data_IF_670869568951
#
_entry.id   IF_670869568951
#
_cell.length_a   1.000
_cell.length_b   1.000
_cell.length_c   1.000
_cell.angle_alpha   90.00
_cell.angle_beta   90.00
_cell.angle_gamma   90.00
#
_symmetry.space_group_name_H-M   'P 1'
#
loop_
_entity.id
_entity.type
_entity.pdbx_description
1 polymer ?
#
# COMPACT_ATOMS: atom_id res chain seq x y z
N UNK A 1 -12.02 -48.95 28.13
CA UNK A 1 -10.40 -48.15 28.08
C UNK A 1 -10.57 -47.61 26.86
N UNK A 2 -10.22 -48.60 25.97
CA UNK A 2 -9.84 -48.22 24.02
C UNK A 2 -10.67 -47.28 23.79
N UNK A 3 -11.88 -47.14 23.73
CA UNK A 3 -12.69 -46.17 23.48
C UNK A 3 -12.65 -45.03 24.44
N UNK A 4 -12.56 -44.70 25.74
CA UNK A 4 -12.20 -43.44 26.45
C UNK A 4 -11.05 -43.12 25.92
N UNK A 5 -9.63 -43.55 25.71
CA UNK A 5 -8.68 -43.29 25.17
C UNK A 5 -8.71 -42.77 23.88
N UNK A 6 -9.76 -43.10 22.94
CA UNK A 6 -9.06 -42.50 21.94
C UNK A 6 -10.61 -41.43 21.94
N UNK A 7 -11.52 -41.36 22.83
CA UNK A 7 -11.91 -40.20 22.72
C UNK A 7 -11.40 -38.99 23.16
N UNK A 8 -10.52 -39.35 24.18
CA UNK A 8 -9.76 -38.29 24.61
C UNK A 8 -8.43 -37.64 23.60
N UNK A 9 -8.11 -38.67 23.08
CA UNK A 9 -7.28 -38.40 21.80
C UNK A 9 -7.83 -37.39 20.49
N UNK A 10 -8.91 -37.67 20.10
CA UNK A 10 -9.65 -36.52 19.21
C UNK A 10 -9.95 -35.41 20.03
N UNK A 11 -10.34 -35.59 21.23
CA UNK A 11 -10.30 -33.72 21.92
C UNK A 11 -8.98 -33.47 22.14
N UNK A 12 -8.34 -33.39 22.03
CA UNK A 12 -6.84 -32.97 21.73
C UNK A 12 -6.52 -32.25 20.41
N UNK A 13 -7.46 -33.16 19.44
CA UNK A 13 -6.99 -32.75 17.94
C UNK A 13 -7.90 -31.36 17.92
N UNK A 14 -8.79 -31.47 17.79
CA UNK A 14 -9.98 -29.77 17.95
C UNK A 14 -9.19 -28.87 18.41
N UNK A 15 -8.40 -28.50 18.81
CA UNK A 15 -8.04 -27.47 20.18
C UNK A 15 -7.14 -26.39 18.84
N UNK A 16 -6.79 -26.28 18.13
CA UNK A 16 -5.69 -25.78 17.32
C UNK A 16 -6.66 -24.95 15.65
N UNK A 17 -7.51 -24.15 16.20
CA UNK A 17 -7.87 -23.09 15.58
C UNK A 17 -6.58 -21.63 15.62
N UNK A 18 -5.70 -21.28 15.10
CA UNK A 18 -4.78 -20.09 14.42
C UNK A 18 -5.56 -19.32 13.15
N UNK A 19 -6.74 -18.01 14.00
CA UNK A 19 -7.03 -17.15 13.12
C UNK A 19 -5.99 -16.46 12.91
N UNK A 20 -4.83 -16.03 11.72
CA UNK A 20 -4.66 -15.37 10.95
C UNK A 20 -5.15 -13.93 10.33
N UNK A 21 -5.16 -12.86 11.26
CA UNK A 21 -5.54 -11.88 10.80
C UNK A 21 -4.94 -10.82 10.26
N UNK A 22 -5.16 -10.20 8.86
CA UNK A 22 -4.63 -8.58 8.79
C UNK A 22 -4.83 -8.08 9.48
N UNK A 23 -4.20 -6.98 10.45
CA UNK A 23 -4.06 -5.51 10.77
C UNK A 23 -4.33 -4.53 9.41
N UNK A 24 -5.36 -4.12 9.54
CA UNK A 24 -5.67 -2.47 8.57
C UNK A 24 -5.63 -1.22 9.60
N UNK A 25 -5.81 0.04 9.31
CA UNK A 25 -5.58 1.15 9.39
C UNK A 25 -7.17 2.25 9.30
N UNK A 26 -7.79 2.75 10.05
CA UNK A 26 -8.57 3.57 9.57
C UNK A 26 -8.37 4.77 10.43
N UNK A 27 -9.02 6.25 9.61
CA UNK A 27 -8.54 7.24 10.38
C UNK A 27 -9.83 7.70 11.53
N UNK A 28 -9.55 8.49 12.45
CA UNK A 28 -10.79 9.20 13.35
C UNK A 28 -12.61 9.33 13.02
N UNK A 29 -12.10 9.92 11.76
CA UNK A 29 -13.38 10.53 11.16
C UNK A 29 -13.37 9.61 9.35
N UNK A 30 -12.80 8.41 9.18
CA UNK A 30 -13.13 8.08 7.99
C UNK A 30 -13.99 6.48 7.95
N UNK A 31 -14.76 6.34 6.66
CA UNK A 31 -15.13 5.66 6.29
C UNK A 31 -14.84 4.28 5.44
N UNK A 32 -13.51 4.13 5.50
CA UNK A 32 -12.03 3.41 4.71
C UNK A 32 -10.67 3.23 5.48
N UNK A 33 -10.67 2.04 5.24
CA UNK A 33 -9.57 1.51 6.10
C UNK A 33 -8.12 1.49 5.06
N UNK A 34 -7.04 1.69 5.09
CA UNK A 34 -6.13 1.96 4.57
C UNK A 34 -4.84 0.86 4.75
N UNK A 35 -3.49 0.74 3.65
CA UNK A 35 -2.64 0.47 4.74
C UNK A 35 -1.61 1.20 5.28
N UNK A 36 -0.69 0.63 6.46
CA UNK A 36 0.25 1.28 7.12
C UNK A 36 0.76 2.68 7.25
N UNK A 37 1.38 2.55 5.69
CA UNK A 37 1.96 3.92 4.93
C UNK A 37 0.86 4.50 3.93
N UNK A 38 -0.68 4.64 4.28
CA UNK A 38 -1.12 5.49 3.52
C UNK A 38 -0.95 6.89 4.08
N UNK A 39 -1.04 8.27 2.95
CA UNK A 39 -0.76 9.54 3.32
C UNK A 39 -1.93 10.21 4.57
N UNK A 40 -3.00 9.70 3.96
CA UNK A 40 -3.91 10.24 5.10
C UNK A 40 -3.81 9.81 6.17
N UNK A 41 -3.21 8.22 6.71
CA UNK A 41 -3.02 8.11 8.20
C UNK A 41 -2.12 9.10 9.17
N UNK A 42 -2.16 10.27 8.21
CA UNK A 42 -0.40 11.40 8.97
C UNK A 42 -0.77 11.24 10.28
N UNK A 43 -2.34 11.99 10.62
CA UNK A 43 -2.76 12.72 11.78
C UNK A 43 -3.26 11.72 12.55
N UNK A 44 -3.81 10.45 12.13
CA UNK A 44 -4.64 9.64 13.15
C UNK A 44 -4.61 8.25 12.25
N UNK A 45 -4.20 7.26 12.98
CA UNK A 45 -3.95 6.33 12.74
C UNK A 45 -4.54 5.31 13.85
N UNK A 46 -6.08 4.29 13.80
CA UNK A 46 -6.52 3.51 14.26
C UNK A 46 -6.30 2.13 14.00
N UNK A 47 -5.85 1.00 14.37
CA UNK A 47 -5.66 -0.19 13.99
C UNK A 47 -7.10 -0.77 14.41
N UNK A 48 -7.52 -1.74 13.72
CA UNK A 48 -8.36 -2.36 13.12
C UNK A 48 -7.86 -4.25 12.08
N UNK A 49 -8.68 -5.11 12.80
CA UNK A 49 -8.51 -6.48 12.40
C UNK A 49 -9.33 -6.28 10.75
N UNK A 50 -8.96 -6.59 9.41
CA UNK A 50 -9.71 -6.47 8.43
C UNK A 50 -11.22 -6.92 8.31
N UNK A 51 -11.19 -8.41 9.18
CA UNK A 51 -12.73 -8.86 9.38
C UNK A 51 -13.20 -7.83 10.05
N UNK A 52 -12.97 -7.17 11.05
CA UNK A 52 -14.07 -5.99 11.79
C UNK A 52 -13.94 -4.85 11.21
N UNK A 53 -12.91 -4.31 10.21
CA UNK A 53 -13.15 -3.47 9.36
C UNK A 53 -14.20 -3.50 8.62
N UNK A 54 -14.52 -4.60 7.96
CA UNK A 54 -15.72 -5.00 6.73
C UNK A 54 -16.56 -5.19 7.65
N UNK A 55 -17.20 -5.46 8.75
CA UNK A 55 -18.39 -6.26 9.71
C UNK A 55 -18.74 -4.39 9.66
N UNK A 56 -17.87 -3.57 10.01
CA UNK A 56 -17.96 -2.28 10.63
C UNK A 56 -18.17 -1.09 9.48
N UNK A 57 -18.33 -1.76 8.22
CA UNK A 57 -18.41 -1.08 6.82
C UNK A 57 -17.89 -0.15 6.10
N UNK A 58 -16.42 -0.29 6.80
CA UNK A 58 -15.63 0.25 5.76
C UNK A 58 -14.99 -0.01 4.71
N UNK A 59 -14.70 0.72 3.78
CA UNK A 59 -14.13 0.68 2.61
C UNK A 59 -12.85 0.87 2.13
N UNK A 60 -12.39 0.07 1.15
CA UNK A 60 -11.07 0.21 0.96
C UNK A 60 -10.80 1.51 0.05
N UNK A 61 -9.80 2.34 0.96
CA UNK A 61 -8.82 3.31 -0.03
C UNK A 61 -8.82 2.65 -1.34
N UNK A 62 -9.26 3.97 -2.01
CA UNK A 62 -8.57 3.52 -3.05
C UNK A 62 -7.07 4.41 -3.71
N UNK A 63 -6.25 5.18 -2.77
CA UNK A 63 -5.36 5.85 -3.18
C UNK A 63 -4.23 4.71 -2.58
N UNK A 64 -4.35 3.74 -1.60
CA UNK A 64 -3.68 2.66 -1.34
C UNK A 64 -3.62 1.27 -0.97
N UNK A 65 -4.80 1.19 -1.95
CA UNK A 65 -5.19 -0.17 -2.52
C UNK A 65 -4.93 -1.14 -1.61
N UNK A 66 -5.41 -1.57 -0.46
CA UNK A 66 -5.07 -1.98 0.84
C UNK A 66 -6.10 -3.70 0.50
N UNK A 67 -5.27 -4.79 -0.32
CA UNK A 67 -5.91 -5.96 -1.07
C UNK A 67 -5.61 -6.02 -2.23
N UNK A 68 -4.61 -5.36 -3.02
CA UNK A 68 -5.13 -5.54 -4.85
C UNK A 68 -3.46 -6.12 -4.49
N UNK A 69 -2.81 -6.91 -4.20
CA UNK A 69 -1.34 -7.82 -4.55
C UNK A 69 -0.59 -7.36 -3.50
N UNK A 70 0.09 -8.40 -3.59
CA UNK A 70 1.81 -9.16 -2.66
C UNK A 70 1.43 -8.83 -1.22
N UNK A 71 1.18 -10.01 -0.14
CA UNK A 71 2.12 -10.40 0.25
C UNK A 71 3.50 -10.68 -0.04
N UNK A 72 4.10 -10.06 0.60
CA UNK A 72 5.63 -10.26 0.67
C UNK A 72 6.24 -9.98 2.09
N UNK A 73 6.07 -11.07 2.64
CA UNK A 73 7.10 -11.34 3.79
C UNK A 73 8.59 -10.60 3.64
N UNK A 74 9.44 -10.19 4.59
CA UNK A 74 10.79 -9.60 4.52
C UNK A 74 11.73 -10.21 3.49
N UNK A 75 11.89 -8.80 2.73
CA UNK A 75 13.44 -8.34 2.36
C UNK A 75 13.60 -6.90 2.19
N UNK A 76 13.85 -6.11 2.86
CA UNK A 76 15.00 -5.18 2.48
C UNK A 76 14.48 -3.90 1.57
N UNK A 77 13.91 -2.78 2.56
CA UNK A 77 14.59 -1.76 2.46
C UNK A 77 14.61 -1.19 0.58
N UNK A 78 13.65 -0.92 -0.11
CA UNK A 78 13.58 -0.23 -1.43
C UNK A 78 12.41 0.38 -1.00
N UNK A 79 11.98 1.37 -0.63
CA UNK A 79 11.28 2.50 -0.97
C UNK A 79 11.51 3.02 -1.86
N UNK A 80 10.46 2.58 -2.52
CA UNK A 80 9.69 3.17 -3.60
C UNK A 80 9.74 4.61 -3.43
N UNK A 81 11.11 5.66 -3.92
CA UNK A 81 10.78 6.67 -3.35
C UNK A 81 9.42 7.52 -4.84
N UNK A 82 8.33 7.53 -4.29
CA UNK A 82 7.88 9.33 -4.44
C UNK A 82 8.72 9.78 -3.74
N UNK A 83 9.79 10.15 -4.30
CA UNK A 83 10.33 11.57 -3.94
C UNK A 83 9.91 12.52 -5.27
N UNK A 84 10.54 13.63 -4.82
CA UNK A 84 10.38 14.65 -5.31
C UNK A 84 12.21 14.85 -6.08
N UNK A 85 12.56 13.87 -7.01
CA UNK A 85 13.35 13.78 -7.53
C UNK A 85 13.86 15.31 -8.01
N UNK A 86 14.47 16.09 -7.35
CA UNK A 86 14.87 17.31 -8.20
C UNK A 86 16.04 16.62 -8.81
N UNK A 87 15.57 16.95 -10.31
CA UNK A 87 16.64 16.33 -10.73
C UNK A 87 18.16 16.66 -10.70
N UNK A 88 19.56 15.99 -10.33
CA UNK A 88 20.72 16.92 -9.57
C UNK A 88 21.33 17.10 -11.52
N UNK A 89 21.03 16.29 -12.20
CA UNK A 89 21.17 16.83 -13.95
C UNK A 89 20.42 17.44 -14.44
N UNK A 90 20.30 18.30 -15.32
CA UNK A 90 19.35 19.12 -16.19
C UNK A 90 19.14 18.34 -17.54
N UNK A 91 17.78 17.37 -17.87
CA UNK A 91 18.17 16.62 -18.86
C UNK A 91 17.34 17.58 -20.62
N UNK A 92 17.46 16.98 -21.44
CA UNK A 92 16.74 17.52 -22.60
C UNK A 92 15.68 17.43 -22.59
N UNK A 93 14.47 18.74 -22.78
CA UNK A 93 13.49 18.75 -23.12
C UNK A 93 12.71 17.63 -24.38
N UNK A 94 11.84 16.80 -24.19
CA UNK A 94 10.87 15.87 -25.48
C UNK A 94 10.06 16.99 -26.05
N UNK A 95 9.59 18.08 -25.81
CA UNK A 95 8.93 19.09 -26.66
C UNK A 95 9.46 18.91 -28.44
N UNK A 96 8.47 19.35 -28.97
CA UNK A 96 8.85 19.80 -30.38
C UNK A 96 8.25 21.38 -30.48
N UNK A 97 9.17 21.95 -31.65
CA UNK A 97 8.83 23.02 -32.07
C UNK A 97 7.40 23.37 -32.97
N UNK A 98 6.83 24.59 -32.94
CA UNK A 98 5.79 24.64 -33.78
C UNK A 98 6.55 24.35 -35.65
N UNK A 99 7.73 24.31 -35.88
CA UNK A 99 8.33 23.69 -37.06
C UNK A 99 8.30 22.32 -36.99
N UNK A 100 8.37 21.69 -35.74
CA UNK A 100 8.23 20.10 -36.12
C UNK A 100 9.83 19.49 -35.41
N UNK A 101 10.80 20.70 -35.26
CA UNK A 101 12.13 20.30 -34.22
C UNK A 101 11.86 20.01 -33.18
N UNK A 102 13.09 19.13 -32.91
CA UNK A 102 12.75 18.66 -31.03
C UNK A 102 13.57 20.18 -30.57
N UNK A 103 12.78 19.84 -29.45
CA UNK A 103 13.49 21.14 -28.16
C UNK A 103 14.83 20.85 -27.78
N UNK A 104 15.35 21.84 -27.83
CA UNK A 104 17.10 22.07 -27.22
C UNK A 104 17.16 22.19 -26.00
N UNK A 105 16.18 22.96 -25.64
CA UNK A 105 16.32 23.06 -24.09
C UNK A 105 16.39 22.10 -22.97
N UNK A 106 17.56 22.29 -21.92
CA UNK A 106 17.27 21.22 -20.44
C UNK A 106 16.27 21.84 -20.04
N UNK A 107 15.58 20.71 -19.00
CA UNK A 107 14.65 20.73 -17.66
C UNK A 107 14.88 20.09 -16.54
N UNK A 108 14.82 20.18 -15.38
CA UNK A 108 14.58 19.06 -14.20
C UNK A 108 13.46 19.16 -13.77
N UNK A 109 12.30 19.35 -14.60
CA UNK A 109 11.07 18.94 -14.35
C UNK A 109 10.73 17.51 -14.56
N UNK A 110 9.88 16.45 -13.49
CA UNK A 110 10.04 15.28 -13.89
C UNK A 110 9.08 14.93 -14.96
N UNK A 111 8.33 15.56 -15.92
CA UNK A 111 7.55 15.36 -16.90
C UNK A 111 8.90 15.49 -18.04
N UNK A 112 9.58 15.80 -18.39
CA UNK A 112 10.94 16.23 -18.85
C UNK A 112 10.55 17.52 -20.11
N UNK A 113 9.85 17.99 -19.24
CA UNK A 113 9.45 19.42 -20.31
C UNK A 113 9.62 20.45 -20.31
N UNK A 114 10.42 22.03 -20.70
CA UNK A 114 10.52 22.66 -20.63
C UNK A 114 9.17 23.84 -20.31
N UNK A 115 9.18 24.78 -19.91
CA UNK A 115 8.03 26.11 -20.08
C UNK A 115 7.48 26.30 -20.81
N UNK A 116 7.82 25.97 -22.22
CA UNK A 116 7.04 26.11 -23.55
C UNK A 116 6.36 25.44 -23.94
N UNK A 117 6.01 24.39 -23.33
CA UNK A 117 5.86 22.93 -23.77
C UNK A 117 4.54 22.04 -22.50
#
# INVERSE_FOLDING_TARGET
MKLLKTLLLILTFSFVNSAVSQTVYTTKTGEKYHKSNCRYLKYSKKEYTLEKALALGFSACSVCKPGKGTTSVNAISNKKQTSTVKSTTALQCIGKTKTGKRCKRKTKKANQRCYQH
#
